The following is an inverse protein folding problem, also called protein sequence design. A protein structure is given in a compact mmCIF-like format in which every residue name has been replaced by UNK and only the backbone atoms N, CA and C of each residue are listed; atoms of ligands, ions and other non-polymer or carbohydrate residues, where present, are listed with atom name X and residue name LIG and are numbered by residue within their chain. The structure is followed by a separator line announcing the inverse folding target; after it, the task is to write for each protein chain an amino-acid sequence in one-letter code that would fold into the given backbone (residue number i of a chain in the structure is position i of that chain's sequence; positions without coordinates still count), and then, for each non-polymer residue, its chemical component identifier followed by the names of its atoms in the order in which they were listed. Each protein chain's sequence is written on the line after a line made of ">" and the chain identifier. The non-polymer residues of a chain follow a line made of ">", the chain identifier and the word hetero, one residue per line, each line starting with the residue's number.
data_IF_829682674161
#
_entry.id   IF_829682674161
#
_cell.length_a   1.000
_cell.length_b   1.000
_cell.length_c   1.000
_cell.angle_alpha   90.00
_cell.angle_beta   90.00
_cell.angle_gamma   90.00
#
_symmetry.space_group_name_H-M   'P 1'
#
loop_
_entity.id
_entity.type
_entity.pdbx_description
1 polymer ?
#
# COMPACT_ATOMS: atom_id res chain seq x y z
N UNK A 1 -24.09 -12.90 -8.86
CA UNK A 1 -23.35 -12.98 -10.09
C UNK A 1 -22.23 -12.97 -9.87
N UNK A 2 -20.99 -14.08 -11.15
CA UNK A 2 -19.62 -13.64 -11.18
C UNK A 2 -19.57 -12.79 -12.20
N UNK A 3 -18.88 -11.87 -12.32
CA UNK A 3 -18.26 -10.97 -13.19
C UNK A 3 -16.75 -11.36 -13.17
N UNK A 4 -16.20 -10.64 -14.37
CA UNK A 4 -14.59 -10.76 -14.69
C UNK A 4 -13.98 -9.67 -13.47
N UNK A 5 -14.59 -8.91 -13.28
CA UNK A 5 -14.33 -8.01 -12.24
C UNK A 5 -14.03 -8.68 -10.85
N UNK A 6 -14.41 -9.30 -10.35
CA UNK A 6 -15.04 -10.11 -9.08
C UNK A 6 -13.90 -10.81 -9.26
N UNK A 7 -13.80 -11.70 -9.79
CA UNK A 7 -13.03 -12.68 -9.51
C UNK A 7 -11.93 -12.40 -10.26
N UNK A 8 -11.16 -11.35 -10.43
CA UNK A 8 -9.52 -9.92 -10.48
C UNK A 8 -9.61 -10.27 -9.16
N UNK A 9 -10.45 -9.30 -8.17
CA UNK A 9 -10.94 -8.90 -7.36
C UNK A 9 -10.50 -9.82 -5.87
N UNK A 10 -11.24 -11.46 -6.54
CA UNK A 10 -10.77 -12.13 -5.12
C UNK A 10 -9.38 -12.89 -5.43
N UNK A 11 -9.15 -13.44 -7.00
CA UNK A 11 -7.45 -13.67 -7.11
C UNK A 11 -6.85 -12.45 -6.09
N UNK A 12 -6.80 -11.54 -6.47
CA UNK A 12 -6.24 -10.47 -5.80
C UNK A 12 -5.98 -11.09 -4.27
N UNK A 13 -6.92 -11.07 -3.47
CA UNK A 13 -6.90 -11.09 -2.20
C UNK A 13 -6.01 -12.56 -2.17
N UNK A 14 -6.94 -13.53 -2.90
CA UNK A 14 -5.79 -14.77 -2.56
C UNK A 14 -4.34 -14.28 -2.74
N UNK A 15 -4.01 -13.63 -3.46
CA UNK A 15 -2.46 -13.78 -3.44
C UNK A 15 -1.80 -12.91 -2.48
N UNK A 16 -2.53 -11.92 -1.86
CA UNK A 16 -2.16 -11.22 -0.60
C UNK A 16 -1.30 -11.88 0.58
N UNK A 17 -1.37 -13.36 1.08
CA UNK A 17 -0.86 -14.54 1.63
C UNK A 17 0.52 -14.08 1.12
N UNK A 18 0.60 -14.79 -0.21
CA UNK A 18 1.99 -15.22 -1.47
C UNK A 18 2.62 -13.70 -0.82
N UNK A 19 2.15 -11.84 -1.37
CA UNK A 19 3.03 -10.55 -1.21
C UNK A 19 3.33 -10.83 0.58
N UNK A 20 2.70 -11.28 1.58
CA UNK A 20 3.19 -11.09 2.69
C UNK A 20 4.54 -12.00 3.15
N UNK A 21 4.36 -13.23 2.88
CA UNK A 21 5.15 -13.94 2.90
C UNK A 21 6.60 -14.06 2.70
N UNK A 22 6.46 -14.03 0.98
CA UNK A 22 7.57 -13.96 0.18
C UNK A 22 8.99 -13.06 0.60
N UNK A 23 8.57 -12.35 0.55
CA UNK A 23 9.45 -11.19 1.84
C UNK A 23 10.56 -11.30 2.49
N UNK A 24 10.13 -12.58 3.45
CA UNK A 24 10.83 -13.45 4.57
C UNK A 24 11.49 -14.45 4.46
N UNK A 25 11.72 -15.05 2.69
CA UNK A 25 12.40 -15.95 2.65
C UNK A 25 14.08 -15.19 2.14
N UNK A 26 14.84 -16.14 2.37
CA UNK A 26 16.05 -15.24 1.73
C UNK A 26 16.66 -15.50 0.46
N UNK A 27 16.96 -14.11 -0.42
CA UNK A 27 17.68 -14.49 -1.50
C UNK A 27 16.76 -13.26 -2.50
N UNK A 28 17.21 -12.82 -3.54
CA UNK A 28 16.47 -11.66 -3.82
C UNK A 28 15.47 -12.36 -4.88
N UNK A 29 15.20 -13.47 -5.36
CA UNK A 29 14.22 -14.24 -6.26
C UNK A 29 12.59 -13.70 -5.70
N UNK A 30 12.89 -14.62 -4.43
CA UNK A 30 11.12 -14.25 -3.82
C UNK A 30 10.47 -12.95 -3.47
N UNK A 31 12.15 -12.17 -3.34
CA UNK A 31 11.44 -10.75 -3.08
C UNK A 31 10.92 -9.98 -4.40
N UNK A 32 11.95 -10.49 -5.58
CA UNK A 32 11.73 -10.05 -6.89
C UNK A 32 9.94 -10.17 -7.38
N UNK A 33 9.64 -11.51 -6.95
CA UNK A 33 8.43 -12.37 -7.18
C UNK A 33 7.55 -11.77 -6.10
N UNK A 34 7.90 -11.38 -5.38
CA UNK A 34 6.65 -10.87 -4.65
C UNK A 34 6.38 -9.51 -4.65
N UNK A 35 7.35 -8.60 -5.56
CA UNK A 35 7.47 -7.75 -6.02
C UNK A 35 6.66 -7.21 -7.34
N UNK A 36 6.86 -8.39 -8.26
CA UNK A 36 5.87 -8.54 -9.53
C UNK A 36 4.61 -8.65 -9.50
N UNK A 37 4.22 -9.64 -8.00
CA UNK A 37 2.93 -10.11 -7.68
C UNK A 37 2.18 -8.99 -7.24
N UNK A 38 2.78 -7.89 -6.50
CA UNK A 38 2.20 -6.77 -5.57
C UNK A 38 1.76 -5.85 -6.94
N UNK A 39 2.90 -5.90 -7.81
CA UNK A 39 2.86 -4.45 -9.12
C UNK A 39 1.40 -5.45 -9.94
N UNK A 40 1.31 -6.48 -10.28
CA UNK A 40 0.16 -7.30 -11.19
C UNK A 40 -0.78 -6.82 -10.13
N UNK A 41 -0.96 -7.20 -8.71
CA UNK A 41 -2.24 -7.15 -7.92
C UNK A 41 -2.55 -5.05 -7.70
N UNK A 42 -1.77 -4.12 -7.60
CA UNK A 42 -2.05 -2.87 -7.69
C UNK A 42 -2.02 -2.56 -9.12
N UNK A 43 -1.36 -2.96 -10.04
CA UNK A 43 -2.36 -2.86 -11.27
C UNK A 43 -3.67 -3.28 -12.06
N UNK A 44 -3.73 -4.64 -11.70
CA UNK A 44 -5.05 -4.94 -11.70
C UNK A 44 -6.29 -4.29 -10.55
N UNK A 45 -5.86 -3.58 -9.52
CA UNK A 45 -7.16 -2.95 -9.01
C UNK A 45 -7.67 -1.65 -9.54
N UNK A 46 -6.98 -1.01 -10.83
CA UNK A 46 -7.23 0.24 -11.53
C UNK A 46 -8.12 -0.65 -12.94
N UNK A 47 -7.98 -1.84 -13.46
CA UNK A 47 -8.42 -2.34 -14.15
C UNK A 47 -9.35 -2.72 -13.79
N UNK A 48 -9.45 -3.76 -13.22
CA UNK A 48 -11.04 -4.36 -12.98
C UNK A 48 -12.23 -3.23 -11.84
N UNK A 49 -11.86 -2.39 -11.36
CA UNK A 49 -12.72 -0.56 -11.42
C UNK A 49 -12.83 0.11 -12.62
N UNK A 50 -12.32 -0.28 -13.35
CA UNK A 50 -12.86 0.59 -15.32
C UNK A 50 -13.38 -0.17 -15.75
N UNK A 51 -13.14 -1.43 -15.86
CA UNK A 51 -13.75 -2.85 -16.19
C UNK A 51 -15.19 -3.05 -16.07
N UNK A 52 -15.66 -3.23 -14.57
CA UNK A 52 -16.73 -3.18 -14.11
C UNK A 52 -17.73 -1.86 -14.22
N UNK A 53 -17.01 -0.66 -14.33
CA UNK A 53 -17.86 0.33 -15.19
C UNK A 53 -17.86 0.84 -16.50
N UNK A 54 -17.16 0.27 -17.23
CA UNK A 54 -17.34 0.53 -18.50
C UNK A 54 -18.34 -0.92 -19.28
N UNK A 55 -18.11 -2.02 -18.91
CA UNK A 55 -19.20 -2.71 -18.72
C UNK A 55 -21.04 -2.93 -18.11
N UNK A 56 -20.86 -1.91 -17.50
CA UNK A 56 -21.85 -1.93 -16.70
C UNK A 56 -22.02 -2.97 -15.32
N UNK A 57 -20.85 -3.99 -14.83
CA UNK A 57 -20.94 -5.18 -14.28
C UNK A 57 -20.82 -4.93 -13.12
N UNK A 58 -21.15 -3.52 -12.26
CA UNK A 58 -21.35 -3.34 -10.92
C UNK A 58 -22.18 -4.51 -9.97
N UNK A 59 -21.47 -5.29 -9.38
CA UNK A 59 -22.63 -5.82 -8.28
C UNK A 59 -21.57 -4.96 -6.53
N UNK A 60 -22.83 -5.61 -6.30
CA UNK A 60 -23.24 -5.61 -4.89
C UNK A 60 -21.60 -6.40 -4.31
N UNK A 61 -21.52 -7.39 -4.33
CA UNK A 61 -20.69 -8.23 -4.17
C UNK A 61 -19.31 -7.38 -4.72
N UNK A 62 -18.76 -7.28 -6.03
CA UNK A 62 -17.69 -6.26 -5.76
C UNK A 62 -17.79 -5.07 -5.01
N UNK A 63 -18.59 -4.63 -4.45
CA UNK A 63 -18.55 -3.15 -3.68
C UNK A 63 -18.30 -3.66 -2.40
N UNK A 64 -18.59 -5.00 -1.97
CA UNK A 64 -18.20 -5.21 -0.80
C UNK A 64 -16.62 -5.33 -0.35
N UNK A 65 -16.56 -6.64 -2.06
CA UNK A 65 -14.72 -7.16 -2.06
C UNK A 65 -14.26 -6.23 -2.46
N UNK A 66 -14.24 -4.95 -2.98
CA UNK A 66 -12.55 -4.27 -3.11
C UNK A 66 -12.18 -2.90 -2.17
N UNK A 67 -13.19 -2.79 -1.28
CA UNK A 67 -12.50 -1.99 0.11
C UNK A 67 -11.79 -3.42 1.03
N UNK A 68 -12.16 -4.62 0.58
CA UNK A 68 -11.52 -5.66 1.77
C UNK A 68 -10.16 -5.77 1.00
N UNK A 69 -10.30 -6.13 -0.65
CA UNK A 69 -8.72 -6.59 -0.86
C UNK A 69 -7.72 -5.16 -1.13
N UNK A 70 -8.09 -4.28 -0.59
CA UNK A 70 -7.06 -2.70 -0.71
C UNK A 70 -6.80 -2.98 0.40
N UNK A 71 -7.28 -3.30 1.60
CA UNK A 71 -6.81 -3.09 3.21
C UNK A 71 -5.48 -4.40 3.32
N UNK A 72 -6.26 -5.44 2.75
CA UNK A 72 -5.46 -6.95 2.70
C UNK A 72 -4.57 -6.58 1.93
N UNK A 73 -4.53 -6.25 0.98
CA UNK A 73 -3.01 -5.43 0.11
C UNK A 73 -1.67 -4.63 1.00
N UNK A 74 -2.95 -3.63 1.30
CA UNK A 74 -2.05 -2.77 2.40
C UNK A 74 -1.14 -3.25 3.57
N UNK A 75 -1.95 -4.32 4.29
CA UNK A 75 -1.24 -4.63 5.23
C UNK A 75 -0.84 -5.53 5.21
N UNK A 76 -1.03 -6.62 3.86
CA UNK A 76 0.25 -7.45 3.56
C UNK A 76 1.53 -7.31 3.29
N UNK A 77 1.68 -6.13 2.09
CA UNK A 77 2.55 -5.61 1.99
C UNK A 77 2.89 -4.63 2.91
N UNK A 78 2.46 -3.85 3.69
CA UNK A 78 3.77 -3.00 4.64
C UNK A 78 3.91 -4.02 6.27
N UNK A 79 2.86 -4.20 6.27
CA UNK A 79 3.84 -5.35 8.01
C UNK A 79 4.78 -6.05 7.42
N UNK A 80 4.70 -6.85 6.85
CA UNK A 80 6.06 -7.57 6.11
C UNK A 80 7.40 -6.61 6.19
N UNK A 81 7.03 -5.66 5.31
CA UNK A 81 8.03 -4.52 4.90
C UNK A 81 8.65 -3.87 6.49
N UNK A 82 7.94 -3.34 6.93
CA UNK A 82 8.25 -3.07 8.79
C UNK A 82 9.22 -3.83 9.12
N UNK A 83 8.60 -5.27 9.59
CA UNK A 83 9.43 -6.55 10.29
C UNK A 83 10.67 -6.88 9.67
N UNK A 84 11.20 -6.46 8.40
CA UNK A 84 11.90 -7.03 7.42
C UNK A 84 13.11 -6.08 7.53
N UNK A 85 12.25 -4.78 7.37
CA UNK A 85 13.40 -3.70 7.75
C UNK A 85 13.59 -3.29 8.63
N UNK A 86 13.20 -3.97 10.19
CA UNK A 86 13.47 -4.23 11.40
C UNK A 86 14.59 -5.16 11.60
N UNK A 87 14.49 -6.38 11.15
CA UNK A 87 15.05 -7.41 11.44
C UNK A 87 16.36 -7.37 10.77
N UNK A 88 16.68 -6.94 9.63
CA UNK A 88 17.76 -6.83 8.13
C UNK A 88 18.11 -5.50 8.62
N UNK A 89 18.16 -4.44 9.63
CA UNK A 89 18.67 -3.05 9.44
C UNK A 89 19.91 -2.97 8.89
N UNK A 90 20.77 -3.76 8.94
CA UNK A 90 22.09 -3.65 8.34
C UNK A 90 21.91 -3.16 6.82
N UNK A 91 20.91 -4.06 6.76
CA UNK A 91 20.94 -4.06 5.13
C UNK A 91 19.82 -3.41 3.96
N UNK A 92 18.50 -3.08 4.90
CA UNK A 92 17.45 -2.59 4.80
C UNK A 92 16.83 -1.12 6.01
N UNK A 93 18.17 -0.86 5.84
CA UNK A 93 17.95 0.83 6.39
C UNK A 93 17.80 1.99 5.20
N UNK A 94 16.14 2.35 5.59
CA UNK A 94 15.95 3.23 5.11
C UNK A 94 16.34 4.47 4.94
N UNK A 95 17.26 5.03 3.87
CA UNK A 95 17.85 6.86 4.38
C UNK A 95 17.04 7.76 4.90
N UNK A 96 17.77 8.36 6.25
CA UNK A 96 16.95 9.17 7.28
C UNK A 96 16.60 8.61 7.92
N UNK A 97 15.47 7.74 7.98
CA UNK A 97 14.64 7.14 8.79
C UNK A 97 15.18 5.39 9.46
N UNK A 98 16.53 5.08 8.62
CA UNK A 98 16.80 3.60 9.62
C UNK A 98 15.59 2.87 9.06
N UNK A 99 15.28 2.01 9.82
CA UNK A 99 14.20 1.00 9.58
C UNK A 99 12.57 2.24 9.40
N UNK A 100 11.48 1.47 8.81
CA UNK A 100 10.33 1.68 9.18
C UNK A 100 10.07 2.47 10.37
N UNK A 101 9.57 3.29 11.00
CA UNK A 101 9.22 4.23 12.05
C UNK A 101 8.30 3.16 12.54
N UNK A 102 7.65 2.54 13.33
CA UNK A 102 6.25 1.95 14.30
C UNK A 102 5.22 2.77 13.88
N UNK A 103 5.34 3.98 14.30
CA UNK A 103 4.61 5.31 14.43
C UNK A 103 3.86 5.90 12.64
N UNK A 104 4.68 5.59 11.68
CA UNK A 104 4.55 5.61 10.31
C UNK A 104 3.84 4.56 9.97
N UNK A 105 3.77 3.17 10.30
CA UNK A 105 3.18 1.99 9.73
C UNK A 105 1.88 2.34 10.76
N UNK A 106 1.55 2.50 11.87
CA UNK A 106 0.32 2.72 12.59
C UNK A 106 -0.53 3.47 12.22
N UNK A 107 0.60 4.42 12.01
CA UNK A 107 -0.01 5.73 11.11
C UNK A 107 -0.89 5.26 9.83
N UNK A 108 0.13 4.80 8.94
CA UNK A 108 -1.09 4.46 7.40
C UNK A 108 -2.25 3.58 7.29
N UNK A 109 -1.74 2.96 8.37
CA UNK A 109 -2.91 1.60 8.69
C UNK A 109 -3.62 1.66 9.31
N UNK A 110 -3.86 2.72 10.57
CA UNK A 110 -4.80 3.08 11.61
C UNK A 110 -5.79 3.70 10.58
N UNK A 111 -4.50 4.88 10.03
CA UNK A 111 -5.96 5.95 9.23
C UNK A 111 -7.17 5.34 8.08
N UNK A 112 -6.49 4.33 7.61
CA UNK A 112 -7.50 3.55 6.92
C UNK A 112 -8.43 2.89 7.52
N UNK A 113 -8.19 2.22 8.37
CA UNK A 113 -9.11 1.59 9.37
C UNK A 113 -10.16 2.64 9.81
N UNK A 114 -9.44 3.62 10.65
CA UNK A 114 -10.52 4.85 11.02
C UNK A 114 -11.21 5.52 9.78
N UNK A 115 -10.80 5.96 9.10
CA UNK A 115 -11.71 6.20 7.77
C UNK A 115 -12.85 5.03 7.07
N UNK A 116 -12.60 3.89 7.47
CA UNK A 116 -13.45 3.36 6.80
C UNK A 116 -14.75 3.42 8.07
N UNK A 117 -14.09 3.36 9.02
CA UNK A 117 -15.19 2.54 10.48
C UNK A 117 -16.09 4.06 10.21
N UNK A 118 -15.50 5.07 10.19
CA UNK A 118 -16.09 6.51 10.27
C UNK A 118 -17.13 6.57 9.32
N UNK A 119 -16.65 6.27 8.20
CA UNK A 119 -18.05 6.17 7.01
C UNK A 119 -18.81 5.37 7.21
N UNK A 120 -18.62 4.07 7.56
CA UNK A 120 -19.72 2.96 8.07
C UNK A 120 -20.61 3.71 8.73
N UNK A 121 -19.99 4.60 10.10
CA UNK A 121 -20.70 5.06 11.73
C UNK A 121 -22.05 6.17 10.26
N UNK A 122 -20.80 7.12 9.93
CA UNK A 122 -21.74 8.20 8.84
C UNK A 122 -23.16 7.32 8.19
N UNK A 123 -23.05 6.65 7.40
CA UNK A 123 -23.79 5.96 6.71
C UNK A 123 -24.94 5.79 7.62
N UNK A 124 -24.90 5.42 8.87
CA UNK A 124 -26.01 4.38 9.45
C UNK A 124 -26.74 5.67 10.04
N UNK A 125 -26.17 7.13 9.70
CA UNK A 125 -26.98 8.32 10.50
C UNK A 125 -27.61 8.95 8.91
N UNK A 126 -28.08 8.67 8.35
CA UNK A 126 -27.96 8.76 6.80
C UNK A 126 -26.78 9.69 6.17
N UNK A 127 -25.98 9.89 6.85
CA UNK A 127 -25.19 11.10 5.91
C UNK A 127 -23.86 10.02 4.73
N UNK A 128 -24.04 10.38 3.71
CA UNK A 128 -23.09 9.62 2.70
C UNK A 128 -21.83 10.60 2.41
N UNK A 129 -20.44 10.11 3.45
CA UNK A 129 -19.58 11.42 2.82
C UNK A 129 -18.33 10.59 1.93
N UNK A 130 -18.84 11.44 0.21
CA UNK A 130 -18.25 10.87 -0.80
C UNK A 130 -16.06 10.85 0.11
N UNK A 131 -15.63 10.14 -1.08
CA UNK A 131 -14.30 10.07 -1.25
C UNK A 131 -13.66 11.54 -1.68
N UNK A 132 -12.65 11.81 -0.40
CA UNK A 132 -11.98 13.44 -1.27
C UNK A 132 -11.39 12.82 -2.04
N UNK A 133 -10.64 13.82 -3.05
CA UNK A 133 -9.87 13.32 -4.66
C UNK A 133 -8.50 13.74 -3.72
N UNK A 134 -8.12 13.98 -2.28
CA UNK A 134 -6.79 13.66 -2.14
C UNK A 134 -6.44 12.13 -1.32
N UNK A 135 -7.83 11.47 -1.25
CA UNK A 135 -7.17 9.98 -0.82
C UNK A 135 -6.48 9.28 -2.64
N UNK A 136 -6.97 9.44 -3.23
CA UNK A 136 -6.27 9.01 -4.61
C UNK A 136 -5.18 8.93 -4.56
N UNK A 137 -4.83 10.20 -4.38
CA UNK A 137 -3.18 10.64 -4.33
C UNK A 137 -2.49 9.85 -3.61
N UNK A 138 -3.15 9.96 -2.29
CA UNK A 138 -2.57 9.43 -1.46
C UNK A 138 -2.35 7.76 -1.09
N UNK A 139 -3.77 7.11 -2.16
CA UNK A 139 -3.03 5.75 -2.00
C UNK A 139 -1.98 5.53 -3.06
N UNK A 140 -2.72 6.07 -4.12
CA UNK A 140 -1.46 5.89 -5.37
C UNK A 140 0.37 6.11 -4.98
N UNK A 141 0.18 7.34 -3.89
CA UNK A 141 2.18 7.34 -3.66
C UNK A 141 2.34 6.28 -2.84
N UNK A 142 1.32 5.94 -1.42
CA UNK A 142 1.93 4.72 -0.79
C UNK A 142 1.90 3.62 -1.72
N UNK A 143 1.01 3.18 -2.73
CA UNK A 143 1.38 1.85 -3.53
C UNK A 143 2.81 1.89 -4.10
N UNK A 144 3.24 3.18 -4.91
CA UNK A 144 4.35 3.57 -5.42
C UNK A 144 5.61 3.22 -4.62
N UNK A 145 5.06 3.58 -3.19
CA UNK A 145 6.40 3.55 -1.87
C UNK A 145 6.26 2.24 -1.93
N UNK A 146 5.47 1.18 -1.40
CA UNK A 146 5.40 -0.26 -1.25
C UNK A 146 5.94 -1.27 -2.52
N UNK A 147 5.67 -0.82 -3.64
CA UNK A 147 6.50 -1.43 -4.65
C UNK A 147 8.07 -1.32 -4.84
N UNK A 148 8.61 0.21 -4.84
CA UNK A 148 9.93 0.57 -4.59
C UNK A 148 10.81 0.13 -3.70
N UNK A 149 10.13 -0.25 -2.09
CA UNK A 149 10.67 -0.81 -1.09
C UNK A 149 11.06 -2.55 -1.51
N UNK A 150 9.99 -3.04 -2.28
CA UNK A 150 9.76 -4.18 -1.97
C UNK A 150 11.03 -4.66 -3.63
N UNK A 151 11.03 -3.98 -4.29
CA UNK A 151 11.68 -3.87 -5.58
C UNK A 151 13.19 -3.65 -5.00
N UNK A 152 13.49 -2.66 -4.21
CA UNK A 152 14.41 -2.00 -3.34
C UNK A 152 15.42 -3.37 -2.52
N UNK A 153 14.55 -4.08 -1.96
CA UNK A 153 14.73 -5.34 -1.08
C UNK A 153 15.20 -6.13 -2.37
N UNK A 154 14.48 -6.55 -3.08
CA UNK A 154 15.50 -7.50 -4.28
C UNK A 154 16.31 -7.24 -5.00
N UNK A 155 16.96 -5.73 -4.86
CA UNK A 155 17.88 -5.49 -5.24
C UNK A 155 19.04 -5.54 -4.67
N UNK A 156 19.27 -5.16 -3.29
CA UNK A 156 20.08 -5.39 -2.29
C UNK A 156 20.71 -6.62 -1.81
N UNK A 157 19.56 -7.66 -2.10
CA UNK A 157 19.55 -9.13 -1.88
C UNK A 157 20.64 -9.66 -3.41
N UNK A 158 20.54 -9.15 -4.42
CA UNK A 158 21.01 -9.43 -5.69
C UNK A 158 22.52 -9.30 -5.59
N UNK A 159 22.80 -7.69 -5.25
CA UNK A 159 23.86 -7.25 -5.02
C UNK A 159 25.26 -8.32 -5.11
N UNK A 160 25.00 -9.49 -3.78
CA UNK A 160 26.12 -10.15 -3.76
C UNK A 160 26.05 -11.20 -4.83
N UNK A 161 25.01 -11.94 -5.23
CA UNK A 161 24.97 -12.73 -6.21
C UNK A 161 25.21 -12.54 -7.73
N UNK A 162 25.07 -11.11 -7.73
CA UNK A 162 25.63 -10.55 -9.04
C UNK A 162 26.88 -9.93 -8.45
N UNK A 163 28.02 -10.23 -7.78
CA UNK A 163 28.68 -9.85 -7.94
C UNK A 163 28.86 -8.14 -8.18
N UNK A 164 28.44 -7.44 -7.88
CA UNK A 164 27.77 -6.02 -7.80
C UNK A 164 28.64 -5.80 -6.57
N UNK A 165 28.89 -5.90 -5.43
CA UNK A 165 28.90 -5.58 -4.53
C UNK A 165 30.50 -4.00 -4.31
N UNK A 166 31.10 -4.10 -5.39
CA UNK A 166 32.35 -2.64 -5.87
C UNK A 166 31.77 -1.84 -7.03
N UNK A 167 30.63 -2.22 -7.14
CA UNK A 167 29.98 -2.18 -8.62
C UNK A 167 29.91 -0.48 -8.48
N UNK A 168 30.43 0.76 -8.96
CA UNK A 168 30.01 2.03 -9.23
C UNK A 168 28.53 2.45 -9.62
N UNK A 169 27.71 1.79 -10.69
CA UNK A 169 26.58 1.58 -10.54
C UNK A 169 25.49 1.13 -9.98
N UNK A 170 25.93 0.38 -9.06
CA UNK A 170 25.22 -0.74 -8.16
C UNK A 170 24.96 0.32 -6.87
N UNK A 171 26.12 0.99 -6.59
CA UNK A 171 26.09 2.14 -5.44
C UNK A 171 25.06 3.39 -5.77
N UNK A 172 25.47 3.53 -6.87
CA UNK A 172 24.89 4.53 -7.41
C UNK A 172 22.86 4.49 -7.21
N UNK A 173 22.90 3.64 -7.91
CA UNK A 173 21.09 2.92 -8.09
C UNK A 173 20.96 2.80 -6.60
N UNK A 174 21.68 2.09 -5.57
CA UNK A 174 21.15 1.57 -4.22
C UNK A 174 21.00 3.13 -3.58
N UNK A 175 21.38 4.53 -3.67
CA UNK A 175 21.90 5.38 -3.59
C UNK A 175 20.17 6.29 -3.93
N UNK A 176 20.02 6.33 -5.30
CA UNK A 176 18.87 6.47 -5.92
C UNK A 176 17.62 5.75 -5.42
N UNK A 177 17.71 4.65 -5.03
CA UNK A 177 16.41 3.97 -5.11
C UNK A 177 16.01 3.84 -3.76
N UNK A 178 17.25 4.10 -2.85
CA UNK A 178 16.81 4.18 -1.79
C UNK A 178 16.36 5.91 -0.80
N UNK A 179 16.56 6.55 -1.73
CA UNK A 179 16.57 7.87 -1.49
C UNK A 179 14.93 8.11 -2.28
N UNK A 180 14.69 7.66 -3.08
CA UNK A 180 12.89 7.79 -3.89
C UNK A 180 12.68 6.70 -2.57
N UNK A 181 12.68 5.73 -2.09
CA UNK A 181 12.03 5.04 -1.28
C UNK A 181 11.75 6.39 0.03
N UNK A 182 12.89 7.24 0.48
CA UNK A 182 12.99 7.61 1.72
C UNK A 182 12.05 8.95 1.12
N UNK A 183 12.19 9.50 0.37
CA UNK A 183 11.28 10.70 -0.17
C UNK A 183 9.40 9.93 -0.59
N UNK A 184 9.62 9.04 -0.83
CA UNK A 184 7.75 8.14 -1.37
C UNK A 184 7.01 7.75 0.01
N UNK A 185 8.05 7.48 0.96
CA UNK A 185 7.63 6.94 2.46
C UNK A 185 7.76 8.75 3.10
N UNK A 186 7.78 9.48 3.16
CA UNK A 186 7.74 10.57 3.85
C UNK A 186 6.50 11.65 3.06
N UNK A 187 6.13 11.20 1.78
CA UNK A 187 5.17 12.14 0.88
C UNK A 187 4.02 11.03 1.29
N UNK A 188 4.06 9.96 1.14
CA UNK A 188 3.30 8.95 1.54
C UNK A 188 2.14 9.23 2.88
N UNK A 189 3.26 9.84 3.99
CA UNK A 189 3.33 9.99 5.80
C UNK A 189 2.23 11.03 5.76
N UNK A 190 2.95 12.06 4.77
CA UNK A 190 2.22 13.36 5.06
C UNK A 190 1.22 13.50 4.42
N UNK A 191 1.06 13.05 3.77
CA UNK A 191 -0.50 13.32 2.50
C UNK A 191 -1.77 12.42 3.44
N UNK A 192 -0.94 11.61 4.20
CA UNK A 192 -1.74 10.65 5.14
C UNK A 192 -2.51 11.44 6.09
N UNK A 193 -1.22 12.49 7.06
CA UNK A 193 -1.73 13.06 7.79
C UNK A 193 -2.72 14.57 7.38
N UNK A 194 -2.48 14.63 5.95
CA UNK A 194 -3.05 15.95 5.75
C UNK A 194 -4.62 15.74 5.48
N UNK A 195 -4.91 14.57 4.67
CA UNK A 195 -5.94 14.21 4.55
C UNK A 195 -6.76 13.55 5.69
N UNK A 196 -6.53 12.83 6.17
CA UNK A 196 -6.90 12.23 7.40
C UNK A 196 -7.70 13.78 7.81
N UNK A 197 -6.45 15.02 8.27
CA UNK A 197 -7.00 16.37 9.32
C UNK A 197 -8.01 17.00 8.26
N UNK A 198 -7.76 17.26 6.92
CA UNK A 198 -8.87 17.72 6.23
C UNK A 198 -10.36 17.38 6.03
N UNK A 199 -9.87 15.94 6.03
CA UNK A 199 -11.40 15.47 6.11
C UNK A 199 -12.16 15.31 7.55
N UNK A 200 -11.47 15.45 8.83
CA UNK A 200 -11.90 15.77 10.14
C UNK A 200 -12.65 17.18 9.94
N UNK A 201 -12.10 17.71 9.45
CA UNK A 201 -12.52 19.34 9.47
C UNK A 201 -13.37 19.54 8.69
N UNK A 202 -13.82 18.96 7.54
CA UNK A 202 -14.64 18.97 6.15
C UNK A 202 -15.70 18.68 7.17
N UNK A 203 -16.17 17.36 8.01
CA UNK A 203 -17.17 16.61 8.50
C UNK A 203 -17.21 17.39 10.12
N UNK A 204 -16.80 18.29 10.80
CA UNK A 204 -16.77 18.30 11.60
C UNK A 204 -18.03 18.72 12.19
N UNK A 205 -18.83 19.40 11.39
CA UNK A 205 -20.65 19.03 12.05
C UNK A 205 -20.91 18.41 12.14
N UNK A 206 -20.29 17.07 11.64
CA UNK A 206 -21.28 15.55 12.10
C UNK A 206 -20.97 15.27 13.56
N UNK A 207 -19.83 15.78 14.28
CA UNK A 207 -19.88 15.88 15.64
C UNK A 207 -20.54 16.68 16.94
N UNK A 208 -20.73 17.85 15.79
CA UNK A 208 -21.69 19.46 16.67
C UNK A 208 -22.46 18.30 16.74
N UNK A 209 -23.42 18.38 15.87
CA UNK A 209 -24.93 18.21 15.64
C UNK A 209 -25.00 16.80 16.65
N UNK A 210 -25.99 16.89 17.73
CA UNK A 210 -26.24 15.78 18.41
C UNK A 210 -27.84 15.81 17.51
N UNK A 211 -27.25 14.78 16.92
CA UNK A 211 -28.95 14.18 16.29
C UNK A 211 -29.72 13.36 17.60
#
# INVERSE_FOLDING_TARGET
>A
MWTLANVITIVRICFTPVIALLPFIEGYWPKLIAFVIFLAAAISDVYDGHLARSRNEVTDLGKMLDPVADKLLLFASLIPIYFISRWRHDLYDIPIWGSIPLWVCLLLIGRELAMTWFRHWAQHRGVVIPAAGAGKLKTAIQNVFIGAVILWFAFRDARKPMGWEHSAWADYWNQFHGGFVAVTLAVATLLTVYSFVLYLYRNRRLFSERL
#
